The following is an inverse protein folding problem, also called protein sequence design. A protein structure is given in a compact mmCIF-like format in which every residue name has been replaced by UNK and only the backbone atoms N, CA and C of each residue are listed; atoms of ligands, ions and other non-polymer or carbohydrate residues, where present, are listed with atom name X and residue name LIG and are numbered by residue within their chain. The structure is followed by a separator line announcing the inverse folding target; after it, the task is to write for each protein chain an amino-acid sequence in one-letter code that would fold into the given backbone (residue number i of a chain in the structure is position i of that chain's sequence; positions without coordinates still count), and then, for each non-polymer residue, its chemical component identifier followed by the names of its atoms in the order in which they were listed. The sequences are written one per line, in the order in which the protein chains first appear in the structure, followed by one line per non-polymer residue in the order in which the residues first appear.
data_IF_108716512672
#
_entry.id   IF_108716512672
#
_cell.length_a   1.000
_cell.length_b   1.000
_cell.length_c   1.000
_cell.angle_alpha   90.00
_cell.angle_beta   90.00
_cell.angle_gamma   90.00
#
_symmetry.space_group_name_H-M   'P 1'
#
loop_
_entity.id
_entity.type
_entity.pdbx_description
1 polymer ?
#
# COMPACT_ATOMS: atom_id res chain seq x y z
N UNK A 1 -22.19 6.61 32.88
CA UNK A 1 -23.09 7.48 34.18
C UNK A 1 -24.75 7.70 34.08
N UNK A 2 -25.64 7.53 32.67
CA UNK A 2 -26.66 7.95 32.62
C UNK A 2 -27.54 7.20 32.39
N UNK A 3 -26.94 5.90 32.72
CA UNK A 3 -27.80 4.92 33.58
C UNK A 3 -28.55 5.05 35.06
N UNK A 4 -29.90 4.66 35.30
CA UNK A 4 -30.53 4.92 36.71
C UNK A 4 -30.28 3.57 37.53
N UNK A 5 -29.25 2.68 36.54
CA UNK A 5 -29.48 1.77 37.67
C UNK A 5 -28.39 1.43 39.25
N UNK A 6 -29.52 1.08 39.73
CA UNK A 6 -28.26 1.16 41.32
C UNK A 6 -28.20 -0.13 41.40
N UNK A 7 -27.45 -0.62 43.03
CA UNK A 7 -27.73 -1.35 44.00
C UNK A 7 -26.98 -2.46 43.45
N UNK A 8 -27.26 -3.96 43.49
CA UNK A 8 -26.11 -5.02 42.99
C UNK A 8 -26.14 -5.07 40.98
N UNK A 9 -27.52 -4.78 40.74
CA UNK A 9 -27.76 -4.51 39.39
C UNK A 9 -26.85 -4.30 38.53
N UNK A 10 -25.95 -2.60 39.04
CA UNK A 10 -25.29 -1.75 38.97
C UNK A 10 -23.57 -2.69 38.98
N UNK A 11 -23.68 -3.33 39.82
CA UNK A 11 -22.07 -3.98 40.35
C UNK A 11 -21.79 -4.64 39.11
N UNK A 12 -22.88 -5.81 38.54
CA UNK A 12 -23.37 -6.78 37.69
C UNK A 12 -22.79 -6.01 36.47
N UNK A 13 -23.49 -5.12 36.19
CA UNK A 13 -23.62 -4.39 34.53
C UNK A 13 -22.42 -3.82 34.50
N UNK A 14 -21.51 -2.85 35.85
CA UNK A 14 -20.75 -2.73 35.33
C UNK A 14 -19.44 -3.37 35.37
N UNK A 15 -19.46 -4.39 36.18
CA UNK A 15 -18.07 -5.59 35.80
C UNK A 15 -18.49 -6.47 34.59
N UNK A 16 -19.67 -6.79 34.14
CA UNK A 16 -19.84 -7.13 32.85
C UNK A 16 -19.47 -6.37 31.83
N UNK A 17 -19.80 -5.09 31.76
CA UNK A 17 -19.63 -3.95 30.49
C UNK A 17 -17.37 -3.62 30.59
N UNK A 18 -16.91 -3.91 31.84
CA UNK A 18 -15.91 -3.75 31.60
C UNK A 18 -14.82 -4.90 31.68
N UNK A 19 -15.78 -6.23 31.65
CA UNK A 19 -15.02 -7.26 30.85
C UNK A 19 -14.96 -7.47 29.24
N UNK A 20 -16.30 -6.78 29.31
CA UNK A 20 -16.43 -6.66 27.35
C UNK A 20 -15.52 -5.67 26.94
N UNK A 21 -15.15 -4.42 27.53
CA UNK A 21 -14.12 -3.15 27.11
C UNK A 21 -12.89 -4.37 27.14
N UNK A 22 -12.29 -4.91 28.32
CA UNK A 22 -10.82 -5.52 28.55
C UNK A 22 -10.88 -6.58 27.15
N UNK A 23 -11.52 -6.84 26.62
CA UNK A 23 -11.61 -8.61 25.43
C UNK A 23 -11.75 -7.56 24.11
N UNK A 24 -12.35 -6.26 24.21
CA UNK A 24 -12.50 -5.31 23.02
C UNK A 24 -11.10 -4.62 22.71
N UNK A 25 -10.27 -4.26 23.63
CA UNK A 25 -9.22 -3.32 23.95
C UNK A 25 -8.00 -4.76 23.52
N UNK A 26 -8.23 -6.23 24.12
CA UNK A 26 -7.33 -7.16 23.56
C UNK A 26 -7.02 -7.11 22.23
N UNK A 27 -8.59 -7.29 21.92
CA UNK A 27 -8.43 -7.54 20.07
C UNK A 27 -7.70 -6.08 19.92
N UNK A 28 -8.17 -5.10 19.91
CA UNK A 28 -7.18 -4.12 19.59
C UNK A 28 -5.59 -4.13 19.69
N UNK A 29 -5.75 -4.44 20.94
CA UNK A 29 -3.96 -4.17 20.90
C UNK A 29 -3.13 -5.56 19.88
N UNK A 30 -4.11 -6.42 20.03
CA UNK A 30 -3.30 -7.54 19.18
C UNK A 30 -3.43 -7.46 17.10
N UNK A 31 -4.79 -6.49 16.81
CA UNK A 31 -4.38 -5.44 15.85
C UNK A 31 -3.14 -5.11 15.56
N UNK A 32 -2.86 -4.13 16.72
CA UNK A 32 -2.03 -3.41 16.96
C UNK A 32 -0.71 -4.01 16.40
N UNK A 33 -0.36 -4.95 17.75
CA UNK A 33 1.05 -6.19 17.59
C UNK A 33 1.19 -6.24 16.00
N UNK A 34 0.29 -6.40 15.05
CA UNK A 34 -0.19 -7.57 13.88
C UNK A 34 0.56 -6.15 12.52
N UNK A 35 -0.23 -5.09 12.83
CA UNK A 35 -0.05 -3.92 11.57
C UNK A 35 0.63 -2.97 11.91
N UNK A 36 0.90 -1.98 13.63
CA UNK A 36 1.44 -1.22 13.79
C UNK A 36 2.37 -1.24 14.58
N UNK A 37 2.91 -2.51 15.33
CA UNK A 37 3.77 -2.39 16.07
C UNK A 37 4.96 -3.23 15.34
N UNK A 38 6.13 -2.02 15.62
CA UNK A 38 7.10 -2.11 14.34
C UNK A 38 7.24 -2.39 12.86
N UNK A 39 6.47 -2.12 12.06
CA UNK A 39 6.03 -2.20 10.73
C UNK A 39 6.96 -2.17 9.41
N UNK A 40 8.47 -1.41 9.90
CA UNK A 40 9.34 -1.47 9.43
C UNK A 40 9.93 -2.71 8.79
N UNK A 41 10.18 -3.10 7.66
CA UNK A 41 10.74 -4.50 6.88
C UNK A 41 12.45 -4.38 7.19
N UNK A 42 12.86 -3.22 7.04
CA UNK A 42 14.55 -2.99 6.81
C UNK A 42 14.67 -1.81 7.72
N UNK A 43 15.75 -1.38 8.22
CA UNK A 43 16.52 0.19 8.99
C UNK A 43 15.79 0.31 10.42
N UNK A 44 16.06 1.07 11.11
CA UNK A 44 15.59 1.27 12.62
C UNK A 44 14.73 2.61 12.38
N UNK A 45 13.48 1.60 12.42
CA UNK A 45 12.25 2.77 13.17
C UNK A 45 12.37 2.94 14.98
N UNK A 46 12.46 4.48 15.28
CA UNK A 46 12.71 4.35 17.47
C UNK A 46 10.61 5.06 16.67
N UNK A 47 9.88 4.01 17.34
CA UNK A 47 8.10 3.82 18.03
C UNK A 47 8.09 4.36 19.22
N UNK A 48 7.30 5.53 19.39
CA UNK A 48 7.21 5.83 20.49
C UNK A 48 5.67 4.72 21.21
N UNK A 49 5.98 4.28 22.78
CA UNK A 49 4.95 3.27 23.18
C UNK A 49 4.63 3.30 24.64
N UNK A 50 3.63 3.40 24.67
CA UNK A 50 3.30 3.17 26.57
C UNK A 50 3.20 1.77 26.94
N UNK A 51 4.18 1.90 28.24
CA UNK A 51 4.15 0.41 28.89
C UNK A 51 2.87 0.07 29.63
N UNK A 52 2.10 -0.35 29.47
CA UNK A 52 0.84 -1.14 30.13
C UNK A 52 1.48 -1.25 32.23
N UNK A 53 2.10 -1.94 32.15
CA UNK A 53 2.74 -1.97 33.53
C UNK A 53 3.12 -0.95 34.56
N UNK A 54 3.54 0.08 33.96
CA UNK A 54 4.03 1.60 34.24
C UNK A 54 3.51 2.44 33.98
N UNK A 55 3.01 2.61 33.16
CA UNK A 55 2.25 3.84 32.55
C UNK A 55 2.86 4.59 31.71
N UNK A 56 4.49 4.19 31.57
CA UNK A 56 5.43 4.69 31.04
C UNK A 56 5.35 4.76 29.47
N UNK A 57 5.72 6.41 28.94
CA UNK A 57 6.07 6.48 27.71
C UNK A 57 7.30 6.53 27.12
N UNK A 58 7.83 5.62 26.72
CA UNK A 58 8.97 4.91 25.91
C UNK A 58 9.34 5.14 24.42
N UNK A 59 10.56 5.21 23.66
CA UNK A 59 10.87 5.15 22.22
C UNK A 59 11.52 3.75 22.45
N UNK A 60 10.61 3.18 21.68
CA UNK A 60 11.07 1.60 21.54
C UNK A 60 12.08 2.08 19.99
N UNK A 61 13.09 1.14 20.06
CA UNK A 61 13.76 0.82 19.20
C UNK A 61 13.49 -0.57 17.74
N UNK A 62 12.84 -0.35 16.91
CA UNK A 62 12.83 -1.51 15.82
C UNK A 62 13.43 -1.50 15.25
N UNK A 63 14.43 -2.17 15.33
CA UNK A 63 15.94 -2.95 14.69
C UNK A 63 15.38 -3.72 14.00
N UNK A 64 15.95 -3.97 12.18
CA UNK A 64 16.08 -4.56 11.19
C UNK A 64 17.23 -4.32 10.60
N UNK A 65 17.65 -5.16 9.60
CA UNK A 65 18.40 -4.67 8.47
C UNK A 65 18.76 -3.25 8.15
N UNK A 66 19.67 -2.46 8.68
CA UNK A 66 20.09 -1.19 7.96
C UNK A 66 19.67 -0.99 6.44
N UNK A 67 20.25 -2.06 5.83
CA UNK A 67 19.98 -2.01 3.95
C UNK A 67 18.75 -2.02 3.74
N UNK A 68 18.44 -1.44 3.06
CA UNK A 68 16.67 -1.54 2.72
C UNK A 68 16.33 -2.08 1.02
N UNK A 69 17.87 -2.58 0.90
CA UNK A 69 17.68 -3.02 -0.32
C UNK A 69 18.46 -2.05 -1.94
N UNK A 70 18.01 -2.58 -2.88
CA UNK A 70 18.42 -2.01 -4.28
C UNK A 70 17.90 -1.78 -5.07
N UNK A 71 17.44 -0.18 -5.63
CA UNK A 71 16.36 -0.17 -6.66
C UNK A 71 17.43 0.19 -8.31
N UNK A 72 16.54 -0.24 -9.12
CA UNK A 72 17.43 -0.40 -10.34
C UNK A 72 16.06 1.39 -11.26
N UNK A 73 16.77 1.70 -11.62
CA UNK A 73 16.61 3.45 -12.32
C UNK A 73 16.82 3.22 -13.70
N UNK A 74 15.68 3.06 -14.44
CA UNK A 74 16.37 3.55 -15.57
C UNK A 74 15.59 4.70 -16.10
N UNK A 75 16.13 5.69 -16.41
CA UNK A 75 15.41 6.90 -17.27
C UNK A 75 16.00 7.49 -18.29
N UNK A 76 15.74 8.03 -19.47
CA UNK A 76 16.09 8.22 -20.59
C UNK A 76 16.89 9.45 -20.85
N UNK A 77 17.98 10.06 -21.65
CA UNK A 77 18.63 11.30 -21.66
C UNK A 77 17.51 12.60 -21.88
N UNK A 78 18.31 13.19 -21.38
CA UNK A 78 16.99 14.75 -21.27
C UNK A 78 15.55 14.86 -20.85
N UNK A 79 15.55 13.65 -19.88
CA UNK A 79 14.55 13.18 -18.86
C UNK A 79 14.99 13.63 -17.34
N UNK A 80 13.83 13.64 -16.30
CA UNK A 80 14.40 13.94 -15.13
C UNK A 80 14.64 12.39 -14.61
N UNK A 81 15.83 12.51 -13.62
CA UNK A 81 16.13 11.84 -12.67
C UNK A 81 15.27 11.83 -11.29
N UNK A 82 14.11 10.76 -10.73
CA UNK A 82 14.07 11.12 -9.45
C UNK A 82 14.47 9.66 -8.38
N UNK A 83 15.22 9.79 -7.64
CA UNK A 83 15.43 8.92 -6.36
C UNK A 83 14.97 8.83 -5.53
N UNK A 84 13.81 8.17 -5.04
CA UNK A 84 13.00 8.30 -3.35
C UNK A 84 13.10 7.34 -2.87
N UNK A 85 14.03 8.05 -1.74
CA UNK A 85 14.25 7.43 -0.51
C UNK A 85 13.26 7.12 0.54
N UNK A 86 11.84 7.52 0.84
CA UNK A 86 11.11 7.39 1.37
C UNK A 86 10.43 6.30 1.59
N UNK A 87 10.33 5.74 2.97
CA UNK A 87 9.51 4.26 3.24
C UNK A 87 8.16 4.82 3.87
N UNK A 88 7.13 3.86 4.21
CA UNK A 88 5.98 4.16 4.50
C UNK A 88 5.60 4.76 6.19
N UNK A 89 6.71 4.38 6.89
CA UNK A 89 6.71 4.34 8.09
C UNK A 89 8.00 5.75 8.62
N UNK A 90 8.69 5.68 7.57
CA UNK A 90 9.46 7.54 7.70
C UNK A 90 8.88 8.27 8.71
N UNK A 91 7.51 8.62 8.06
CA UNK A 91 6.29 10.33 8.90
C UNK A 91 5.72 9.44 10.23
N UNK A 92 5.84 8.25 10.79
CA UNK A 92 5.73 7.88 11.76
C UNK A 92 6.53 7.77 12.81
N UNK A 93 7.86 7.30 12.22
CA UNK A 93 9.18 7.61 13.20
C UNK A 93 9.96 8.75 13.75
N UNK A 94 9.99 8.43 15.06
CA UNK A 94 10.39 9.86 15.86
C UNK A 94 12.49 9.94 15.28
N UNK A 95 12.37 10.38 15.52
CA UNK A 95 14.28 11.40 16.02
C UNK A 95 14.85 10.97 14.99
N UNK A 96 13.89 11.27 13.39
CA UNK A 96 14.52 11.43 12.33
C UNK A 96 15.56 12.17 12.12
N UNK A 97 16.38 12.85 11.24
CA UNK A 97 17.19 13.46 10.77
C UNK A 97 17.21 14.05 9.37
N UNK A 98 17.97 14.23 8.93
CA UNK A 98 18.15 14.33 7.48
C UNK A 98 18.27 13.40 5.94
N UNK A 99 17.81 12.98 5.17
CA UNK A 99 17.94 12.77 4.35
C UNK A 99 19.72 13.09 3.45
N UNK A 100 20.57 12.14 3.17
CA UNK A 100 21.93 12.40 2.73
C UNK A 100 21.99 11.54 1.58
N UNK A 101 21.91 12.21 0.51
CA UNK A 101 22.05 11.51 -0.92
C UNK A 101 23.76 11.52 -0.90
N UNK A 102 24.09 10.29 -1.57
CA UNK A 102 25.94 10.45 -2.25
C UNK A 102 25.77 9.56 -3.31
N UNK A 103 26.68 9.87 -4.38
CA UNK A 103 27.17 9.82 -5.56
C UNK A 103 28.30 8.71 -5.14
N UNK A 104 28.18 7.48 -5.53
CA UNK A 104 29.36 6.08 -5.46
C UNK A 104 30.21 5.74 -6.18
N UNK A 105 31.37 6.01 -6.02
CA UNK A 105 32.47 6.15 -7.26
C UNK A 105 32.80 4.20 -7.28
N UNK A 106 33.63 3.85 -8.40
CA UNK A 106 34.11 2.52 -8.22
C UNK A 106 35.04 1.84 -7.27
N UNK A 107 35.56 3.22 -7.26
CA UNK A 107 36.97 2.92 -5.97
C UNK A 107 36.14 3.49 -4.42
N UNK A 108 35.26 3.03 -4.37
CA UNK A 108 34.19 2.95 -2.48
C UNK A 108 34.39 4.17 -2.17
N UNK A 109 34.99 5.43 -2.91
CA UNK A 109 34.41 6.55 -2.74
C UNK A 109 33.27 7.49 -2.91
N UNK A 110 32.87 8.09 -2.02
CA UNK A 110 31.72 8.87 -2.02
C UNK A 110 31.70 10.23 -2.00
N UNK A 111 30.10 11.01 -2.80
CA UNK A 111 30.49 12.86 -2.84
C UNK A 111 28.92 12.57 -2.30
N UNK A 112 29.29 13.96 -1.84
CA UNK A 112 27.64 14.61 -0.74
C UNK A 112 27.04 14.69 -2.23
N UNK A 113 25.98 14.89 -2.80
CA UNK A 113 24.83 15.28 -3.76
C UNK A 113 23.97 16.40 -3.30
N UNK A 114 23.52 15.81 -2.09
CA UNK A 114 22.27 16.43 -1.29
C UNK A 114 22.21 16.45 0.22
N UNK A 115 22.02 17.38 1.07
CA UNK A 115 21.69 16.95 2.36
C UNK A 115 20.58 17.89 2.78
N UNK A 116 18.80 16.94 3.23
CA UNK A 116 17.53 18.22 3.64
C UNK A 116 17.24 17.54 4.27
N UNK A 117 15.56 17.63 4.53
CA UNK A 117 14.55 17.21 4.93
C UNK A 117 13.66 16.82 3.54
N UNK A 118 14.29 16.94 2.33
CA UNK A 118 13.71 15.92 1.46
C UNK A 118 14.15 14.72 1.07
N UNK A 119 12.54 13.77 1.08
CA UNK A 119 13.39 12.42 0.38
C UNK A 119 13.72 11.83 -0.74
N UNK A 120 13.68 13.13 -1.49
CA UNK A 120 14.17 12.82 -2.95
C UNK A 120 15.07 13.03 -3.56
N UNK A 121 15.91 12.55 -4.23
CA UNK A 121 17.07 13.46 -5.24
C UNK A 121 16.70 13.61 -6.66
N UNK A 122 16.37 14.88 -6.92
CA UNK A 122 16.07 14.98 -8.46
C UNK A 122 17.20 15.93 -9.51
N UNK A 123 17.76 15.03 -10.23
CA UNK A 123 18.67 15.62 -11.51
C UNK A 123 17.50 15.81 -12.69
N UNK A 124 17.85 17.02 -13.12
CA UNK A 124 17.14 17.37 -13.93
C UNK A 124 17.76 17.15 -15.63
N UNK A 125 17.77 16.96 -16.74
CA UNK A 125 18.09 16.63 -18.13
C UNK A 125 19.05 16.04 -17.98
N UNK A 126 19.28 15.03 -17.61
CA UNK A 126 19.91 13.32 -17.20
C UNK A 126 20.79 13.34 -18.37
N UNK A 127 22.15 13.09 -17.98
CA UNK A 127 23.23 12.70 -19.09
C UNK A 127 23.56 11.67 -19.00
N UNK A 128 24.78 10.51 -20.53
CA UNK A 128 24.73 9.37 -20.07
C UNK A 128 26.07 9.69 -18.73
N UNK A 129 26.75 10.63 -18.06
CA UNK A 129 27.75 10.86 -17.19
C UNK A 129 26.83 10.48 -15.48
N UNK A 130 25.60 10.75 -15.72
CA UNK A 130 24.80 10.65 -14.51
C UNK A 130 24.20 9.31 -14.04
N UNK A 131 24.47 8.48 -15.36
CA UNK A 131 24.47 7.04 -14.58
C UNK A 131 25.77 6.31 -13.82
N UNK A 132 25.31 5.46 -12.86
CA UNK A 132 26.17 4.69 -11.43
C UNK A 132 25.34 4.70 -10.51
N UNK A 133 26.10 4.66 -9.36
CA UNK A 133 25.55 3.98 -8.10
C UNK A 133 25.26 5.16 -7.08
N UNK A 134 24.09 5.41 -6.51
CA UNK A 134 23.89 6.22 -5.62
C UNK A 134 23.38 5.90 -4.52
N UNK A 135 23.59 6.36 -3.13
CA UNK A 135 23.36 5.84 -1.84
C UNK A 135 22.38 6.71 -1.04
N UNK A 136 21.28 6.35 -0.66
CA UNK A 136 20.63 7.48 0.29
C UNK A 136 20.85 6.84 1.64
N UNK A 137 21.31 7.49 2.75
CA UNK A 137 20.84 7.79 3.84
C UNK A 137 19.76 8.33 4.67
N UNK A 138 19.29 7.98 5.41
CA UNK A 138 18.37 8.50 6.20
C UNK A 138 19.01 8.91 7.67
N UNK A 139 19.26 10.06 8.25
CA UNK A 139 20.01 9.47 9.51
C UNK A 139 18.71 9.85 10.47
N UNK A 140 19.17 9.44 11.82
CA UNK A 140 18.59 9.53 13.07
C UNK A 140 19.64 10.17 14.36
N UNK A 141 18.59 10.65 15.55
CA UNK A 141 19.30 10.96 16.45
C UNK A 141 19.96 9.94 17.32
N UNK A 142 20.10 8.82 17.08
CA UNK A 142 20.67 7.44 17.54
C UNK A 142 22.12 7.77 16.38
N UNK A 143 22.99 6.70 17.13
CA UNK A 143 24.83 6.66 16.61
C UNK A 143 24.20 6.15 14.98
N UNK A 144 23.13 5.38 14.67
CA UNK A 144 23.08 4.82 13.51
C UNK A 144 21.83 5.29 12.50
N UNK A 145 21.95 5.40 11.30
CA UNK A 145 21.06 5.89 10.61
C UNK A 145 20.12 5.21 10.38
N UNK A 146 18.59 5.40 10.60
CA UNK A 146 17.67 5.16 10.07
C UNK A 146 17.36 3.94 8.83
N UNK A 147 17.92 4.11 7.46
CA UNK A 147 17.52 3.26 6.90
C UNK A 147 18.70 3.97 5.50
N UNK A 148 19.31 3.15 4.96
CA UNK A 148 20.10 3.28 3.43
C UNK A 148 19.87 2.70 2.42
N UNK A 149 19.26 3.04 1.53
CA UNK A 149 19.04 2.61 0.03
C UNK A 149 20.13 2.90 -0.85
N UNK A 150 20.29 1.47 -1.96
CA UNK A 150 21.02 2.43 -2.59
C UNK A 150 20.39 2.03 -4.66
N UNK A 151 20.72 2.72 -5.43
CA UNK A 151 19.95 3.01 -6.39
C UNK A 151 20.78 2.74 -7.51
N UNK A 152 20.71 2.00 -8.36
CA UNK A 152 21.47 2.07 -9.45
C UNK A 152 20.95 1.86 -10.78
N UNK A 153 21.76 3.31 -11.53
CA UNK A 153 20.73 4.24 -12.58
C UNK A 153 21.46 3.90 -13.52
N UNK A 154 21.09 3.48 -14.42
CA UNK A 154 21.22 3.50 -16.14
C UNK A 154 20.19 4.54 -16.76
N UNK A 155 21.47 5.11 -17.70
CA UNK A 155 20.69 6.30 -18.80
C UNK A 155 20.40 5.77 -19.85
N UNK A 156 19.37 5.62 -20.22
CA UNK A 156 19.04 4.92 -22.09
C UNK A 156 19.32 6.18 -22.92
N UNK A 157 19.36 5.84 -24.03
CA UNK A 157 19.47 6.92 -24.91
C UNK A 157 18.36 8.02 -25.04
N UNK A 158 18.55 8.92 -25.33
CA UNK A 158 17.17 10.08 -26.15
C UNK A 158 15.69 9.56 -26.64
N UNK A 159 14.96 9.94 -26.48
CA UNK A 159 13.45 9.07 -26.84
C UNK A 159 13.99 9.50 -28.62
N UNK A 160 13.70 8.72 -29.77
CA UNK A 160 13.45 9.52 -31.09
C UNK A 160 11.93 9.68 -30.74
N UNK A 161 11.90 11.35 -31.03
CA UNK A 161 10.64 11.61 -31.47
C UNK A 161 10.34 11.51 -33.14
N UNK A 162 9.70 10.78 -33.79
CA UNK A 162 9.21 11.01 -34.73
C UNK A 162 8.32 11.98 -34.72
N UNK A 163 9.16 13.43 -35.29
CA UNK A 163 8.44 13.98 -35.87
C UNK A 163 7.41 13.46 -37.32
N UNK A 164 6.06 13.39 -37.27
CA UNK A 164 5.59 13.44 -38.90
C UNK A 164 5.94 14.42 -39.28
N UNK A 165 6.22 13.91 -40.39
CA UNK A 165 6.58 15.62 -41.37
C UNK A 165 5.18 15.99 -41.59
N UNK A 166 4.80 17.33 -41.37
CA UNK A 166 3.30 18.07 -41.51
C UNK A 166 3.25 18.16 -43.12
N UNK A 167 2.11 17.79 -43.62
CA UNK A 167 2.63 17.62 -45.10
C UNK A 167 2.42 18.80 -46.06
N UNK A 168 4.08 19.08 -46.60
CA UNK A 168 3.86 20.69 -47.11
C UNK A 168 2.93 20.25 -48.26
N UNK A 169 2.23 21.24 -48.30
CA UNK A 169 1.56 21.67 -49.41
C UNK A 169 2.00 23.03 -50.28
N UNK A 170 2.83 22.14 -51.36
CA UNK A 170 3.43 23.15 -52.33
C UNK A 170 2.02 22.90 -53.39
N UNK A 171 1.84 24.12 -54.18
CA UNK A 171 1.74 25.45 -55.18
C UNK A 171 0.71 25.94 -56.02
N UNK A 172 0.71 26.80 -56.08
CA UNK A 172 0.40 27.46 -57.01
C UNK A 172 0.57 29.30 -57.60
N UNK A 173 1.16 29.84 -57.92
CA UNK A 173 1.57 31.38 -57.96
C UNK A 173 0.53 31.74 -59.21
N UNK A 174 0.03 32.97 -58.46
CA UNK A 174 -0.15 33.88 -59.82
C UNK A 174 0.19 35.88 -59.16
N UNK A 175 0.96 36.17 -59.90
CA UNK A 175 0.81 37.75 -59.83
C UNK A 175 -0.33 38.76 -59.96
N UNK A 176 0.08 39.81 -58.97
CA UNK A 176 0.48 41.28 -59.18
C UNK A 176 0.11 42.30 -58.17
N UNK A 177 0.83 43.50 -58.03
CA UNK A 177 0.90 44.01 -56.83
C UNK A 177 -0.38 45.67 -56.37
N UNK A 178 -1.03 45.87 -55.39
CA UNK A 178 -1.91 47.04 -55.47
C UNK A 178 -1.60 47.56 -53.80
N UNK A 179 -1.58 48.71 -53.49
CA UNK A 179 -1.49 49.13 -52.16
C UNK A 179 -3.08 49.79 -51.23
N UNK A 180 -2.59 50.20 -49.68
CA UNK A 180 -2.97 50.86 -49.03
C UNK A 180 -4.45 50.38 -48.39
N UNK A 181 -3.89 50.13 -46.73
CA UNK A 181 -5.09 50.46 -45.96
C UNK A 181 -6.04 49.88 -44.85
N UNK A 182 -5.88 49.16 -43.53
CA UNK A 182 -6.74 49.38 -42.41
C UNK A 182 -7.71 48.38 -42.36
N UNK A 183 -7.66 47.55 -41.94
CA UNK A 183 -8.59 47.08 -40.45
C UNK A 183 -8.26 45.79 -40.34
N UNK A 184 -8.51 46.24 -38.67
CA UNK A 184 -8.28 45.24 -37.29
C UNK A 184 -9.48 44.78 -36.94
N UNK A 185 -9.42 43.25 -37.26
CA UNK A 185 -9.81 42.44 -36.18
C UNK A 185 -9.44 41.66 -35.45
N UNK A 186 -8.74 41.70 -33.78
CA UNK A 186 -9.21 40.43 -32.95
C UNK A 186 -9.45 39.22 -33.32
N UNK A 187 -9.01 38.01 -33.09
CA UNK A 187 -9.63 36.99 -32.91
C UNK A 187 -8.89 36.10 -32.33
N UNK A 188 -9.16 35.62 -31.26
CA UNK A 188 -8.36 34.84 -30.10
C UNK A 188 -8.36 33.76 -30.96
N UNK A 189 -7.64 32.63 -31.21
CA UNK A 189 -7.94 31.29 -31.57
C UNK A 189 -7.13 30.44 -30.75
N UNK A 190 -7.58 29.85 -29.68
CA UNK A 190 -7.54 28.85 -28.53
C UNK A 190 -6.35 27.85 -29.50
N UNK A 191 -5.35 27.65 -29.29
CA UNK A 191 -4.67 26.45 -29.85
C UNK A 191 -5.06 25.20 -28.55
N UNK A 192 -5.81 24.62 -28.87
CA UNK A 192 -6.32 23.40 -28.38
C UNK A 192 -5.22 22.34 -28.54
N UNK A 193 -4.62 22.54 -27.43
CA UNK A 193 -3.24 21.08 -27.17
C UNK A 193 -4.52 20.07 -27.13
N UNK A 194 -4.62 18.72 -28.13
CA UNK A 194 -5.29 17.59 -27.96
C UNK A 194 -4.70 16.88 -27.11
N UNK A 195 -4.89 17.10 -25.73
CA UNK A 195 -4.71 16.03 -24.55
C UNK A 195 -5.77 15.51 -24.63
N UNK A 196 -5.25 14.28 -25.13
CA UNK A 196 -5.96 13.00 -25.06
C UNK A 196 -6.51 12.54 -23.67
N UNK A 197 -8.04 13.61 -23.53
CA UNK A 197 -8.82 12.92 -22.58
C UNK A 197 -8.79 11.71 -21.82
N UNK A 198 -7.77 12.10 -20.28
CA UNK A 198 -8.15 10.59 -19.48
C UNK A 198 -9.73 10.80 -19.17
N UNK A 199 -10.72 11.57 -19.47
CA UNK A 199 -11.84 11.32 -18.63
C UNK A 199 -12.89 10.06 -19.65
N UNK A 200 -12.61 9.90 -21.11
CA UNK A 200 -12.76 9.25 -21.65
C UNK A 200 -12.58 7.53 -21.48
N UNK A 201 -11.08 7.38 -20.86
CA UNK A 201 -10.83 6.20 -20.65
C UNK A 201 -11.27 5.65 -19.06
N UNK A 202 -11.38 6.75 -18.26
CA UNK A 202 -11.85 6.47 -16.86
C UNK A 202 -13.17 6.57 -16.91
N UNK A 203 -13.99 7.43 -17.79
CA UNK A 203 -15.91 7.02 -17.63
C UNK A 203 -16.11 5.73 -18.31
N UNK A 204 -14.63 5.18 -19.73
CA UNK A 204 -15.64 3.96 -20.21
C UNK A 204 -15.13 2.64 -19.31
N UNK A 205 -14.24 2.52 -18.70
CA UNK A 205 -13.74 2.09 -17.18
C UNK A 205 -15.25 1.86 -15.93
N UNK A 206 -16.07 3.16 -15.58
CA UNK A 206 -16.71 2.63 -14.80
C UNK A 206 -17.76 2.51 -15.03
N UNK A 207 -18.08 2.77 -16.41
CA UNK A 207 -19.00 1.95 -17.50
C UNK A 207 -19.00 0.53 -17.10
N UNK A 208 -18.01 -0.12 -17.54
CA UNK A 208 -18.06 -1.47 -17.47
C UNK A 208 -18.16 -2.25 -16.14
N UNK A 209 -17.56 -1.85 -15.24
CA UNK A 209 -17.37 -2.13 -13.65
C UNK A 209 -18.70 -2.05 -13.34
N UNK A 210 -19.60 -1.20 -13.86
CA UNK A 210 -20.79 -0.62 -12.80
C UNK A 210 -21.59 -2.08 -13.91
N UNK A 211 -21.66 -2.41 -15.07
CA UNK A 211 -22.29 -3.19 -15.95
C UNK A 211 -21.75 -4.52 -15.27
N UNK A 212 -20.74 -5.08 -14.85
CA UNK A 212 -19.82 -6.19 -14.18
C UNK A 212 -20.41 -6.25 -12.79
N UNK A 213 -20.84 -5.06 -12.03
CA UNK A 213 -21.53 -5.51 -11.03
C UNK A 213 -22.98 -5.90 -10.89
N UNK A 214 -23.54 -5.00 -11.55
CA UNK A 214 -25.18 -5.53 -11.85
C UNK A 214 -25.43 -6.86 -12.56
N UNK A 215 -24.12 -7.38 -13.44
CA UNK A 215 -24.19 -8.77 -13.78
C UNK A 215 -23.90 -9.65 -12.50
N UNK A 216 -23.42 -9.77 -11.54
CA UNK A 216 -23.09 -10.27 -10.76
C UNK A 216 -24.04 -10.30 -9.52
N UNK A 217 -24.55 -9.05 -9.14
CA UNK A 217 -25.91 -8.87 -8.16
C UNK A 217 -26.73 -9.92 -8.65
N UNK A 218 -27.49 -9.83 -10.20
CA UNK A 218 -28.06 -10.34 -10.81
C UNK A 218 -28.57 -12.14 -10.86
N UNK A 219 -27.06 -12.90 -10.90
CA UNK A 219 -26.47 -13.92 -11.38
C UNK A 219 -26.55 -14.11 -9.64
N UNK A 220 -26.06 -13.55 -8.25
CA UNK A 220 -26.51 -13.71 -7.02
C UNK A 220 -27.51 -13.92 -6.58
N UNK A 221 -28.33 -12.81 -7.24
CA UNK A 221 -30.01 -13.35 -7.05
C UNK A 221 -30.59 -14.36 -7.73
N UNK A 222 -30.62 -14.56 -8.89
CA UNK A 222 -30.92 -15.89 -9.59
C UNK A 222 -30.21 -16.89 -8.42
N UNK A 223 -29.04 -17.05 -8.32
CA UNK A 223 -28.43 -18.29 -7.29
C UNK A 223 -29.53 -18.52 -5.94
N UNK A 224 -29.57 -17.42 -5.27
CA UNK A 224 -30.28 -17.23 -4.37
C UNK A 224 -31.85 -17.75 -4.01
N UNK A 225 -32.24 -17.10 -5.63
CA UNK A 225 -33.92 -17.59 -5.82
C UNK A 225 -33.94 -19.02 -6.44
N UNK A 226 -32.91 -19.63 -6.98
CA UNK A 226 -32.93 -21.00 -7.60
C UNK A 226 -32.59 -21.83 -6.26
N UNK A 227 -31.78 -22.05 -4.84
CA UNK A 227 -31.43 -22.40 -3.98
C UNK A 227 -32.67 -22.03 -2.86
N UNK A 228 -33.72 -21.21 -2.86
CA UNK A 228 -34.51 -20.63 -2.01
C UNK A 228 -35.93 -21.60 -2.56
N UNK A 229 -36.09 -21.60 -4.00
CA UNK A 229 -36.99 -22.50 -4.83
C UNK A 229 -36.48 -23.98 -4.52
N UNK A 230 -35.09 -24.39 -4.14
CA UNK A 230 -34.88 -26.12 -4.14
C UNK A 230 -34.81 -26.40 -2.54
N UNK A 231 -34.94 -25.35 -1.77
CA UNK A 231 -34.86 -25.30 -0.56
C UNK A 231 -36.62 -25.90 -0.09
N UNK A 232 -37.32 -26.17 -1.29
CA UNK A 232 -38.41 -26.69 -0.87
C UNK A 232 -38.69 -28.23 -1.33
N UNK A 233 -37.65 -28.61 -1.92
CA UNK A 233 -37.24 -30.06 -2.71
C UNK A 233 -36.79 -30.29 -1.97
N UNK A 234 -35.70 -30.11 -0.91
CA UNK A 234 -34.71 -30.81 -0.05
C UNK A 234 -35.13 -31.15 0.90
N UNK A 235 -35.98 -30.55 1.64
CA UNK A 235 -37.11 -30.94 2.87
C UNK A 235 -37.26 -32.16 2.52
N UNK A 236 -37.73 -32.70 1.35
CA UNK A 236 -38.61 -34.13 0.62
C UNK A 236 -37.65 -34.91 0.75
N UNK A 237 -36.49 -34.68 0.37
CA UNK A 237 -35.43 -35.91 0.36
C UNK A 237 -35.11 -36.17 1.32
N UNK A 238 -34.81 -35.42 2.83
CA UNK A 238 -34.46 -35.59 3.91
C UNK A 238 -35.36 -36.07 4.62
N UNK A 239 -36.62 -36.52 4.77
CA UNK A 239 -38.13 -37.34 4.94
C UNK A 239 -38.03 -38.62 4.61
N UNK A 240 -37.64 -38.83 3.65
CA UNK A 240 -37.57 -39.98 2.70
C UNK A 240 -36.26 -41.24 3.39
N UNK A 241 -35.07 -40.57 3.74
CA UNK A 241 -34.40 -41.63 4.28
C UNK A 241 -34.34 -42.12 5.85
N UNK A 242 -35.44 -41.24 6.58
CA UNK A 242 -35.02 -42.12 8.13
C UNK A 242 -36.76 -42.70 8.71
N UNK A 243 -36.70 -43.79 7.50
CA UNK A 243 -37.54 -45.05 7.57
C UNK A 243 -36.98 -46.34 6.93
N UNK A 244 -36.97 -47.95 8.18
CA UNK A 244 -36.30 -48.88 7.54
C UNK A 244 -34.75 -49.08 7.68
N UNK A 245 -34.19 -49.51 8.84
CA UNK A 245 -34.62 -50.47 9.88
C UNK A 245 -33.47 -51.57 10.06
N UNK A 246 -33.33 -51.40 11.38
CA UNK A 246 -32.81 -52.28 12.02
C UNK A 246 -31.73 -53.54 11.94
N UNK A 247 -30.82 -53.35 12.83
CA UNK A 247 -29.93 -54.51 12.71
C UNK A 247 -28.82 -54.38 13.46
N UNK A 248 -28.78 -55.23 15.14
CA UNK A 248 -27.96 -55.04 16.39
C UNK A 248 -26.47 -55.06 15.82
N UNK A 249 -25.70 -55.29 16.72
CA UNK A 249 -24.71 -55.62 18.32
C UNK A 249 -24.21 -54.88 19.18
N UNK A 250 -24.88 -55.34 20.51
CA UNK A 250 -23.88 -54.98 21.55
C UNK A 250 -22.33 -55.24 21.71
N UNK A 251 -21.94 -55.05 22.52
CA UNK A 251 -20.96 -55.74 24.10
C UNK A 251 -19.52 -55.44 23.32
N UNK A 252 -18.78 -54.74 24.37
CA UNK A 252 -18.31 -55.19 25.57
C UNK A 252 -16.68 -54.75 26.06
N UNK A 253 -16.02 -54.32 27.17
CA UNK A 253 -15.16 -54.54 27.71
C UNK A 253 -14.10 -53.50 27.99
N UNK A 254 -14.71 -53.08 29.48
CA UNK A 254 -13.34 -52.15 29.89
C UNK A 254 -11.69 -52.73 30.09
N UNK A 255 -10.90 -52.29 30.73
CA UNK A 255 -9.62 -52.86 31.66
C UNK A 255 -8.76 -51.93 32.48
N UNK A 256 -8.83 -51.64 33.28
CA UNK A 256 -7.88 -50.88 33.95
C UNK A 256 -6.78 -51.51 34.26
N UNK A 257 -5.95 -50.79 35.24
CA UNK A 257 -4.42 -51.45 36.13
C UNK A 257 -3.16 -51.96 35.64
N UNK A 258 -2.15 -50.73 35.59
CA UNK A 258 -1.28 -51.13 37.18
C UNK A 258 -0.43 -50.06 37.43
N UNK A 259 0.05 -49.86 38.59
CA UNK A 259 0.81 -49.06 39.66
C UNK A 259 2.09 -49.42 40.00
N UNK A 260 2.84 -48.42 40.01
CA UNK A 260 4.26 -48.73 41.15
C UNK A 260 4.92 -47.40 40.20
N UNK A 261 4.73 -45.87 41.12
CA UNK A 261 5.45 -45.71 42.40
C UNK A 261 7.12 -45.99 42.50
N UNK A 262 7.77 -45.02 42.46
CA UNK A 262 8.80 -44.80 43.62
C UNK A 262 10.64 -43.75 42.70
N UNK A 263 10.98 -43.13 44.07
CA UNK A 263 12.12 -42.33 44.29
C UNK A 263 12.38 -41.35 43.10
N UNK A 264 12.97 -40.52 43.27
CA UNK A 264 13.45 -39.77 44.85
C UNK A 264 13.97 -38.18 44.37
N UNK A 265 13.72 -37.10 45.15
CA UNK A 265 14.04 -36.36 46.17
C UNK A 265 13.44 -35.63 46.48
#
# INVERSE_FOLDING_TARGET
MDSDVKGELFVKELFWMLRLEKDNFASYAAQFQKAAFCPNKCGLMLQPLIWCSTCQKQVHACRKSLNCGERQVKVHQMEDMILDCELNWHKVSQGLTDYSFYRVWGNNSETLMSKGKEPTLTKTMVRPKDAGTYRCELGSVRSSPATIIYFHVTVLPKRIVEEIPSPNTETKDEVAPGEVTLDRPQTATTLQSQSRKPEKVLRSRLVGLLIWGFVVLIASFATAILFSRSGKVIDFIKSSWFSTGSGAAQDSGVSEEKTRESRRQ
#
